data_IF_267904599725
#
_entry.id   IF_267904599725
#
_cell.length_a   1.000
_cell.length_b   1.000
_cell.length_c   1.000
_cell.angle_alpha   90.00
_cell.angle_beta   90.00
_cell.angle_gamma   90.00
#
_symmetry.space_group_name_H-M   'P 1'
#
loop_
_entity.id
_entity.type
_entity.pdbx_description
1 polymer ?
#
# COMPACT_ATOMS: atom_id res chain seq x y z
N UNK A 1 0.05 -3.05 -0.74
CA UNK A 1 0.33 -2.90 0.56
C UNK A 1 -0.88 -2.99 1.25
N UNK A 2 -0.69 -3.91 2.08
CA UNK A 2 -1.77 -4.31 3.05
C UNK A 2 -0.68 -3.77 4.70
N UNK A 3 -1.71 -3.78 5.92
CA UNK A 3 -1.52 -3.52 6.95
C UNK A 3 -2.86 -4.65 7.41
N UNK A 4 -1.23 -5.37 8.67
CA UNK A 4 -2.69 -6.49 9.84
C UNK A 4 -2.02 -5.72 11.32
N UNK A 5 -2.71 -6.08 12.06
CA UNK A 5 -3.09 -5.82 13.70
C UNK A 5 -2.96 -7.33 14.17
N UNK A 6 -2.22 -7.59 15.08
CA UNK A 6 -3.03 -8.97 15.77
C UNK A 6 -2.33 -8.46 17.48
N UNK A 7 -2.40 -8.76 18.61
CA UNK A 7 -2.24 -8.85 19.61
C UNK A 7 -1.21 -9.76 19.56
N UNK A 8 -0.98 -10.65 19.16
CA UNK A 8 0.52 -11.41 18.69
C UNK A 8 0.52 -11.53 17.27
N UNK A 9 2.20 -11.39 17.39
CA UNK A 9 2.50 -10.93 16.28
C UNK A 9 2.71 -12.70 15.09
N UNK A 10 3.16 -13.62 16.30
CA UNK A 10 2.72 -15.05 15.48
C UNK A 10 1.31 -15.49 14.71
N UNK A 11 0.64 -14.82 15.20
CA UNK A 11 -1.23 -15.33 14.80
C UNK A 11 -1.20 -14.33 13.79
N UNK A 12 -0.51 -13.59 13.29
CA UNK A 12 -0.88 -12.56 11.76
C UNK A 12 -1.57 -13.04 10.87
N UNK A 13 -1.08 -14.09 10.91
CA UNK A 13 -1.79 -14.52 9.51
C UNK A 13 -2.85 -15.54 9.88
N UNK A 14 -3.59 -15.77 10.79
CA UNK A 14 -4.67 -16.57 11.20
C UNK A 14 -5.63 -16.32 10.51
N UNK A 15 -6.71 -17.26 10.07
CA UNK A 15 -7.89 -17.23 8.86
C UNK A 15 -8.63 -15.69 9.89
N UNK A 16 -8.78 -15.27 11.35
CA UNK A 16 -9.50 -14.35 11.94
C UNK A 16 -9.01 -12.69 11.33
N UNK A 17 -7.96 -12.81 11.26
CA UNK A 17 -6.86 -11.24 11.20
C UNK A 17 -7.10 -11.05 9.37
N UNK A 18 -8.09 -9.94 9.14
CA UNK A 18 -8.31 -9.74 7.94
C UNK A 18 -7.44 -7.98 7.82
N UNK A 19 -6.30 -8.36 6.59
CA UNK A 19 -5.56 -7.00 6.00
C UNK A 19 -6.59 -6.08 5.71
N UNK A 20 -6.23 -4.70 6.22
CA UNK A 20 -6.22 -3.64 5.62
C UNK A 20 -5.87 -3.05 4.72
N UNK A 21 -6.17 -3.21 3.24
CA UNK A 21 -5.34 -3.20 1.79
C UNK A 21 -5.55 -1.07 1.97
N UNK A 22 -4.21 -1.04 1.85
CA UNK A 22 -4.00 0.48 1.95
C UNK A 22 -3.62 0.78 1.12
N UNK A 23 -2.87 0.44 -0.18
CA UNK A 23 -2.52 0.62 -1.93
C UNK A 23 -2.58 -0.49 -2.56
N UNK A 24 -2.87 -0.91 -3.48
CA UNK A 24 -3.01 -1.77 -4.40
C UNK A 24 -2.94 -1.91 -6.08
N UNK A 25 -3.01 -2.14 -6.80
CA UNK A 25 -2.77 -2.33 -8.30
C UNK A 25 -3.29 -3.11 -9.05
N UNK A 26 -4.43 -3.91 -8.58
CA UNK A 26 -5.56 -4.06 -9.44
C UNK A 26 -6.71 -3.50 -10.08
N UNK A 27 -7.21 -2.14 -9.51
CA UNK A 27 -8.15 -1.93 -9.68
C UNK A 27 -7.95 -0.37 -9.86
N UNK A 28 -7.68 -0.04 -11.43
CA UNK A 28 -7.11 1.82 -11.62
C UNK A 28 -8.33 2.48 -11.11
N UNK A 29 -9.38 2.72 -11.25
CA UNK A 29 -10.49 3.16 -10.75
C UNK A 29 -10.72 3.47 -9.18
N UNK A 30 -9.99 2.74 -8.36
CA UNK A 30 -10.14 2.71 -7.01
C UNK A 30 -9.14 4.09 -6.07
N UNK A 31 -9.14 4.67 -5.31
CA UNK A 31 -8.98 5.43 -4.68
C UNK A 31 -7.39 5.51 -4.00
N UNK A 32 -7.02 3.89 -3.80
CA UNK A 32 -5.94 3.38 -3.48
C UNK A 32 -5.42 2.59 -4.68
N UNK A 33 -5.68 2.75 -5.93
CA UNK A 33 -4.76 2.71 -6.68
C UNK A 33 -2.97 3.42 -6.67
N UNK A 34 -2.12 2.45 -7.05
CA UNK A 34 -1.18 2.86 -6.78
C UNK A 34 -0.17 1.79 -7.55
N UNK A 35 -0.29 1.78 -8.80
CA UNK A 35 0.41 0.65 -9.70
C UNK A 35 2.16 0.70 -8.99
N UNK A 36 2.49 -1.00 -9.40
CA UNK A 36 3.81 -1.17 -9.11
C UNK A 36 4.22 -0.78 -7.27
N UNK A 37 3.41 -0.69 -6.45
CA UNK A 37 3.76 0.16 -5.19
C UNK A 37 4.44 -1.02 -4.13
N UNK A 38 5.32 -0.53 -3.63
CA UNK A 38 6.04 -1.35 -3.03
C UNK A 38 6.98 -0.26 -1.50
N UNK A 39 7.34 -1.01 -0.49
CA UNK A 39 7.69 -0.21 0.82
C UNK A 39 6.49 -0.10 1.46
N UNK A 40 7.13 0.55 2.87
CA UNK A 40 5.93 1.18 3.81
C UNK A 40 7.05 1.33 4.56
N UNK A 41 6.76 3.48 4.88
CA UNK A 41 7.16 3.99 6.48
C UNK A 41 5.70 4.58 7.00
N UNK A 42 5.77 3.50 8.08
CA UNK A 42 4.91 4.26 9.13
C UNK A 42 5.27 5.37 9.82
N UNK A 43 4.67 6.62 9.59
CA UNK A 43 5.10 7.85 10.05
C UNK A 43 5.16 7.77 11.65
N UNK A 44 6.15 8.48 12.29
CA UNK A 44 5.82 8.87 13.34
C UNK A 44 4.53 9.88 14.13
N UNK A 45 4.07 8.87 15.39
CA UNK A 45 3.09 9.12 15.51
C UNK A 45 1.88 8.68 15.60
N UNK A 46 1.81 8.19 14.50
CA UNK A 46 1.11 7.22 13.90
C UNK A 46 -0.02 6.10 15.07
N UNK A 47 -1.58 6.13 15.33
CA UNK A 47 -2.02 5.31 15.56
C UNK A 47 -2.83 3.91 15.09
N UNK A 48 -3.60 3.36 15.66
CA UNK A 48 -4.25 2.04 14.89
C UNK A 48 -5.62 3.19 14.29
N UNK A 49 -6.43 4.13 15.46
CA UNK A 49 -7.13 4.71 14.62
C UNK A 49 -6.59 5.80 13.46
N UNK A 50 -5.73 6.11 13.38
CA UNK A 50 -4.98 7.24 12.32
C UNK A 50 -3.68 6.77 11.88
N UNK A 51 -3.45 5.46 11.08
CA UNK A 51 -2.54 4.93 10.71
C UNK A 51 -2.01 6.10 9.44
N UNK A 52 -0.76 6.62 9.26
CA UNK A 52 -0.10 7.28 8.52
C UNK A 52 0.91 6.53 7.40
N UNK A 53 0.89 6.21 6.72
CA UNK A 53 1.92 5.47 6.02
C UNK A 53 2.23 5.86 4.30
N UNK A 54 3.28 6.10 4.23
CA UNK A 54 4.34 6.80 3.32
C UNK A 54 4.69 5.10 2.36
N UNK A 55 4.24 5.35 1.15
CA UNK A 55 3.65 4.23 0.21
C UNK A 55 4.79 4.51 -1.01
N UNK A 56 5.81 3.99 -1.17
CA UNK A 56 6.58 4.17 -2.82
C UNK A 56 6.01 3.38 -3.61
N UNK A 57 5.85 4.10 -4.90
CA UNK A 57 6.22 3.52 -6.05
C UNK A 57 7.59 3.58 -7.04
N UNK A 58 7.49 2.38 -7.64
CA UNK A 58 8.59 2.58 -9.29
C UNK A 58 7.44 2.77 -10.35
N UNK A 59 7.36 3.11 -11.24
CA UNK A 59 6.46 3.26 -12.23
C UNK A 59 7.10 3.31 -13.54
N UNK A 60 6.42 2.56 -14.54
CA UNK A 60 7.24 2.71 -16.19
C UNK A 60 5.87 2.20 -16.97
N UNK A 61 6.13 3.20 -17.54
CA UNK A 61 4.69 3.14 -18.17
C UNK A 61 4.77 2.56 -19.77
N UNK A 62 3.67 1.25 -19.85
CA UNK A 62 3.83 0.92 -21.04
C UNK A 62 2.76 0.72 -22.14
N UNK A 63 3.44 0.92 -23.56
CA UNK A 63 2.99 0.39 -24.90
C UNK A 63 2.01 -0.46 -24.95
N UNK A 64 1.46 -0.96 -25.86
CA UNK A 64 0.76 -2.06 -26.56
C UNK A 64 1.08 -3.71 -26.49
N UNK A 65 2.34 -2.71 -27.00
CA UNK A 65 4.02 -4.28 -27.32
C UNK A 65 4.42 -4.38 -26.07
N UNK A 66 4.14 -3.76 -24.76
CA UNK A 66 5.14 -4.17 -23.48
C UNK A 66 6.12 -3.75 -23.50
N UNK A 67 6.03 -2.62 -24.17
CA UNK A 67 7.56 -1.99 -24.47
C UNK A 67 7.54 -0.55 -23.73
N UNK A 68 8.75 0.16 -22.94
CA UNK A 68 8.72 1.39 -22.24
C UNK A 68 8.65 2.64 -23.30
N UNK A 69 7.55 3.29 -22.83
CA UNK A 69 7.16 4.20 -23.97
C UNK A 69 7.98 5.90 -22.84
N UNK A 70 8.51 5.88 -21.99
CA UNK A 70 9.03 6.73 -20.88
C UNK A 70 9.76 6.45 -20.28
N UNK A 71 10.59 7.13 -19.36
CA UNK A 71 11.63 6.29 -18.35
C UNK A 71 10.28 6.09 -17.30
N UNK A 72 11.13 5.81 -16.33
CA UNK A 72 10.51 5.37 -14.63
C UNK A 72 10.24 6.61 -13.39
N UNK A 73 9.48 6.55 -13.22
CA UNK A 73 9.07 7.46 -12.50
C UNK A 73 9.03 7.19 -11.00
N UNK A 74 9.46 7.64 -9.93
CA UNK A 74 9.63 7.43 -8.64
C UNK A 74 8.61 8.71 -7.69
N UNK A 75 7.43 7.34 -7.08
CA UNK A 75 6.57 8.86 -6.51
C UNK A 75 6.53 8.03 -5.16
N UNK A 76 6.30 8.71 -4.02
CA UNK A 76 5.54 8.81 -2.34
C UNK A 76 4.38 9.60 -2.44
N UNK A 77 2.97 8.40 -1.77
CA UNK A 77 1.95 8.82 -1.41
C UNK A 77 2.18 8.68 0.06
N UNK A 78 1.39 9.50 0.69
CA UNK A 78 0.98 9.30 2.20
C UNK A 78 -0.98 8.49 2.16
N UNK A 79 -0.84 7.66 2.78
CA UNK A 79 -2.58 7.02 3.15
C UNK A 79 -2.67 7.41 4.59
N UNK A 80 -3.81 7.81 4.97
CA UNK A 80 -4.39 7.81 6.42
C UNK A 80 -5.64 6.79 6.35
N UNK A 81 -5.26 5.79 7.17
CA UNK A 81 -6.21 4.55 7.32
C UNK A 81 -6.56 4.25 9.25
N UNK A 82 -8.09 4.29 8.94
CA UNK A 82 -7.78 3.68 10.06
C UNK A 82 -7.73 2.23 10.33
N UNK A 83 -7.01 1.18 11.55
CA UNK A 83 -6.73 0.09 10.86
C UNK A 83 -7.06 -0.96 12.18
N UNK A 84 -8.10 0.11 13.28
CA UNK A 84 -8.60 -0.50 14.61
C UNK A 84 -9.31 -1.06 14.65
N UNK A 85 -9.47 -2.67 15.05
CA UNK A 85 -10.50 -3.15 14.59
C UNK A 85 -10.47 -4.40 15.88
#
# INVERSE_FOLDING_TARGET
MEVRVAEDPSKLFNAGVRPTTVAQAGNPGAPNFVPNNYGGYIVPGSSLDDLRILVSQWYVPMGLDNQPTGPGTYNVQEFAVNVNR
#
